data_IF_627519640285
#
_entry.id   IF_627519640285
#
_cell.length_a   1.000
_cell.length_b   1.000
_cell.length_c   1.000
_cell.angle_alpha   90.00
_cell.angle_beta   90.00
_cell.angle_gamma   90.00
#
_symmetry.space_group_name_H-M   'P 1'
#
loop_
_entity.id
_entity.type
_entity.pdbx_description
1 polymer ?
#
# COMPACT_ATOMS: atom_id res chain seq x y z
N UNK A 1 -2.80 -4.40 -7.81
CA UNK A 1 -3.80 -4.81 -6.63
C UNK A 1 -4.95 -4.16 -7.05
N UNK A 2 -6.02 -5.16 -7.05
CA UNK A 2 -7.60 -5.05 -7.36
C UNK A 2 -8.33 -5.17 -6.26
N UNK A 3 -9.19 -3.99 -6.07
CA UNK A 3 -9.83 -4.31 -4.90
C UNK A 3 -10.97 -4.97 -4.71
N UNK A 4 -11.46 -6.14 -5.72
CA UNK A 4 -12.12 -7.20 -5.94
C UNK A 4 -11.24 -8.18 -5.40
N UNK A 5 -10.61 -8.49 -5.43
CA UNK A 5 -8.89 -9.66 -4.89
C UNK A 5 -9.44 -9.03 -3.57
N UNK A 6 -8.74 -7.54 -2.88
CA UNK A 6 -8.41 -7.62 -1.60
C UNK A 6 -9.65 -8.03 -1.00
N UNK A 7 -10.58 -7.92 -1.29
CA UNK A 7 -11.66 -8.21 -0.48
C UNK A 7 -12.15 -9.91 -0.33
N UNK A 8 -11.35 -10.26 -1.11
CA UNK A 8 -11.29 -12.01 -0.92
C UNK A 8 -10.59 -12.75 -0.37
N UNK A 9 -9.82 -11.26 0.64
CA UNK A 9 -8.84 -11.73 1.97
C UNK A 9 -9.17 -11.61 3.20
N UNK A 10 -9.18 -11.77 4.22
CA UNK A 10 -9.63 -11.68 5.48
C UNK A 10 -8.46 -10.32 6.13
N UNK A 11 -9.13 -9.75 7.25
CA UNK A 11 -9.03 -8.60 8.01
C UNK A 11 -7.06 -8.66 8.05
N UNK A 12 -7.43 -9.96 8.47
CA UNK A 12 -5.17 -9.89 9.28
C UNK A 12 -4.69 -10.42 8.00
N UNK A 13 -4.89 -10.74 6.45
CA UNK A 13 -4.19 -10.69 5.49
C UNK A 13 -4.13 -9.47 4.93
N UNK A 14 -5.07 -8.69 5.13
CA UNK A 14 -5.19 -6.83 4.89
C UNK A 14 -3.93 -6.65 5.81
N UNK A 15 -4.12 -6.19 6.90
CA UNK A 15 -3.17 -5.78 7.83
C UNK A 15 -2.24 -5.68 7.29
N UNK A 16 -1.35 -7.25 7.31
CA UNK A 16 -0.11 -7.73 6.67
C UNK A 16 -0.13 -6.74 5.62
N UNK A 17 -0.70 -7.11 4.59
CA UNK A 17 -0.24 -6.33 3.15
C UNK A 17 -0.06 -4.76 3.17
N UNK A 18 -0.63 -4.40 4.48
CA UNK A 18 -0.68 -2.81 4.44
C UNK A 18 0.64 -2.46 4.94
N UNK A 19 0.68 -3.09 6.31
CA UNK A 19 1.80 -3.24 7.07
C UNK A 19 3.39 -3.15 6.02
N UNK A 20 2.88 -4.48 4.90
CA UNK A 20 4.26 -4.22 3.95
C UNK A 20 3.98 -3.00 3.11
N UNK A 21 3.14 -2.69 2.38
CA UNK A 21 2.89 -1.60 1.68
C UNK A 21 4.07 -0.02 2.65
N UNK A 22 3.39 0.14 3.72
CA UNK A 22 3.89 0.94 4.23
C UNK A 22 5.03 1.21 4.56
N UNK A 23 5.97 -0.20 4.62
CA UNK A 23 7.50 -0.31 4.62
C UNK A 23 7.77 0.28 3.29
N UNK A 24 7.25 -0.40 2.33
CA UNK A 24 7.33 0.10 1.35
C UNK A 24 7.52 1.34 0.56
N UNK A 25 6.70 1.79 1.10
CA UNK A 25 6.43 3.53 1.00
C UNK A 25 7.43 4.31 1.58
N UNK A 26 8.14 3.98 2.79
CA UNK A 26 8.80 4.35 4.08
C UNK A 26 10.14 4.40 3.04
N UNK A 27 10.71 3.31 2.36
CA UNK A 27 12.06 2.96 1.62
C UNK A 27 11.65 3.87 0.79
N UNK A 28 11.02 4.03 -0.23
CA UNK A 28 10.75 4.86 -1.56
C UNK A 28 10.81 6.09 -1.27
N UNK A 29 10.08 7.04 -0.10
CA UNK A 29 10.28 8.03 0.61
C UNK A 29 11.76 8.63 0.68
N UNK A 30 12.35 7.26 1.64
CA UNK A 30 14.10 7.82 2.07
C UNK A 30 14.90 7.90 0.17
N UNK A 31 14.60 6.76 -0.71
CA UNK A 31 15.38 6.98 -1.59
C UNK A 31 15.14 8.17 -2.25
N UNK A 32 14.01 8.88 -2.68
CA UNK A 32 13.75 10.28 -3.02
C UNK A 32 14.62 11.15 -2.35
N UNK A 33 14.76 11.46 -1.09
CA UNK A 33 15.28 12.23 -0.03
C UNK A 33 16.44 11.96 -0.42
N UNK A 34 17.14 10.62 -0.91
CA UNK A 34 18.72 10.97 -0.98
C UNK A 34 18.74 11.17 -2.23
N UNK A 35 17.47 11.28 -3.48
CA UNK A 35 17.83 11.30 -5.23
C UNK A 35 18.50 10.24 -5.88
N UNK A 36 18.33 9.22 -5.22
CA UNK A 36 18.23 7.81 -5.59
C UNK A 36 17.15 7.30 -6.29
N UNK A 37 16.11 7.72 -6.50
CA UNK A 37 15.05 7.38 -6.91
C UNK A 37 14.67 8.46 -7.93
N UNK A 38 15.03 8.09 -9.05
CA UNK A 38 14.32 8.75 -10.44
C UNK A 38 13.21 8.90 -11.08
N UNK A 39 12.30 7.90 -10.70
CA UNK A 39 10.88 7.68 -11.31
C UNK A 39 10.36 7.44 -10.05
N UNK A 40 8.78 8.35 -9.89
CA UNK A 40 7.98 8.69 -8.65
C UNK A 40 6.87 7.26 -8.92
N UNK A 41 6.74 6.55 -9.76
CA UNK A 41 5.75 6.25 -10.45
C UNK A 41 5.33 4.90 -9.54
N UNK A 42 6.57 4.45 -8.78
CA UNK A 42 6.29 3.10 -7.66
C UNK A 42 5.85 4.10 -6.81
N UNK A 43 6.29 5.18 -6.45
CA UNK A 43 5.18 5.75 -5.30
C UNK A 43 4.04 6.23 -5.10
N UNK A 44 3.95 6.90 -6.54
CA UNK A 44 2.51 7.05 -6.82
C UNK A 44 1.40 5.40 -6.75
N UNK A 45 2.04 4.45 -6.84
CA UNK A 45 1.62 2.75 -6.75
C UNK A 45 1.50 2.71 -5.70
N UNK A 46 2.67 2.72 -4.53
CA UNK A 46 2.39 2.54 -3.71
C UNK A 46 1.29 3.22 -2.32
N UNK A 47 1.33 4.36 -2.62
CA UNK A 47 0.16 5.30 -2.35
C UNK A 47 -1.32 4.78 -2.49
N UNK A 48 -1.66 4.73 -4.00
CA UNK A 48 -2.88 3.68 -4.23
C UNK A 48 -2.94 2.52 -3.79
N UNK A 49 -2.04 2.01 -3.73
CA UNK A 49 -2.46 0.34 -2.88
C UNK A 49 -2.31 0.44 -1.70
N UNK A 50 -2.18 1.35 -0.92
CA UNK A 50 -2.30 1.38 0.50
C UNK A 50 -3.73 2.40 0.54
N UNK A 51 -4.30 3.09 -0.09
CA UNK A 51 -5.39 3.64 0.05
C UNK A 51 -6.51 2.34 -0.20
N UNK A 52 -6.16 1.51 -1.62
CA UNK A 52 -7.32 0.38 -1.34
C UNK A 52 -7.44 -0.44 -0.46
N UNK A 53 -6.15 -0.70 0.23
CA UNK A 53 -6.15 -1.83 1.28
C UNK A 53 -7.00 -1.00 2.58
N UNK A 54 -6.51 0.37 3.12
CA UNK A 54 -7.55 0.48 3.88
C UNK A 54 -8.51 0.97 3.42
N UNK A 55 -9.12 1.45 2.29
CA UNK A 55 -10.56 1.22 2.57
C UNK A 55 -11.13 0.03 2.20
N UNK A 56 -10.87 -1.20 1.62
CA UNK A 56 -11.11 -2.43 2.27
C UNK A 56 -12.06 -3.03 3.47
N UNK A 57 -10.12 -2.59 4.23
CA UNK A 57 -10.37 -3.02 5.76
C UNK A 57 -11.52 -2.12 6.27
N UNK A 58 -11.67 -0.75 5.99
CA UNK A 58 -12.85 -0.01 6.63
C UNK A 58 -14.06 -1.07 6.37
N UNK A 59 -13.80 -1.23 5.20
CA UNK A 59 -15.68 -1.88 4.93
C UNK A 59 -15.85 -2.98 5.35
N UNK A 60 -14.77 -4.07 5.82
CA UNK A 60 -14.57 -5.28 6.00
C UNK A 60 -14.79 -5.14 7.65
N UNK A 61 -14.15 -3.84 8.33
CA UNK A 61 -14.53 -3.57 9.88
C UNK A 61 -16.71 -3.13 10.14
N UNK A 62 -16.78 -2.72 9.06
CA UNK A 62 -18.54 -2.20 9.66
C UNK A 62 -19.33 -3.35 9.42
#
# INVERSE_FOLDING_TARGET
MDAKELRGRSQGELREELASLLKAQFSLRMQKATQQLSNTSQLRKVRRDIARVRTVLTQKAQ
#
